data_IF_498358428078
#
_entry.id   IF_498358428078
#
_cell.length_a   1.000
_cell.length_b   1.000
_cell.length_c   1.000
_cell.angle_alpha   90.00
_cell.angle_beta   90.00
_cell.angle_gamma   90.00
#
_symmetry.space_group_name_H-M   'P 1'
#
loop_
_entity.id
_entity.type
_entity.pdbx_description
1 polymer ?
#
# COMPACT_ATOMS: atom_id res chain seq x y z
N UNK A 1 0.59 28.49 -4.12
CA UNK A 1 -0.10 29.28 -2.84
C UNK A 1 0.43 28.89 -1.23
N UNK A 2 1.24 29.42 -0.77
CA UNK A 2 2.05 28.65 0.20
C UNK A 2 1.14 29.76 1.86
N UNK A 3 -0.07 30.81 1.51
CA UNK A 3 -0.14 32.01 2.00
C UNK A 3 -1.50 31.91 2.71
N UNK A 4 -2.01 30.40 3.13
CA UNK A 4 -3.42 30.43 3.40
C UNK A 4 -3.53 28.89 4.57
N UNK A 5 -4.22 28.61 5.43
CA UNK A 5 -4.75 27.93 6.20
C UNK A 5 -4.79 26.66 5.36
N UNK A 6 -4.06 25.47 5.98
CA UNK A 6 -3.94 23.85 5.25
C UNK A 6 -4.00 23.09 6.30
N UNK A 7 -4.85 22.19 6.62
CA UNK A 7 -4.19 20.83 7.13
C UNK A 7 -3.00 20.20 7.04
N UNK A 8 -2.03 20.08 8.23
CA UNK A 8 -1.13 19.60 8.47
C UNK A 8 -0.76 18.51 9.49
N UNK A 9 -0.20 17.42 8.78
CA UNK A 9 -0.18 16.05 9.40
C UNK A 9 -1.36 15.38 9.12
N UNK A 10 -1.07 13.94 8.70
CA UNK A 10 -1.94 12.94 8.96
C UNK A 10 -1.62 11.52 9.53
N UNK A 11 -1.52 11.70 10.80
CA UNK A 11 -1.70 10.88 11.99
C UNK A 11 -2.95 10.20 13.08
N UNK A 12 -2.68 9.37 12.95
CA UNK A 12 -4.14 8.34 13.85
C UNK A 12 -3.94 8.71 15.12
N UNK A 13 -4.78 8.22 15.83
CA UNK A 13 -4.00 8.61 17.40
C UNK A 13 -3.89 6.53 17.80
N UNK A 14 -2.89 6.22 16.82
CA UNK A 14 -2.42 4.43 17.49
C UNK A 14 -1.18 4.86 17.72
N UNK A 15 -0.80 3.70 18.94
CA UNK A 15 0.28 3.89 18.98
C UNK A 15 1.61 3.65 18.19
N UNK A 16 1.11 2.10 16.92
CA UNK A 16 1.81 1.34 16.43
C UNK A 16 2.42 2.07 15.35
N UNK A 17 3.45 2.33 15.26
CA UNK A 17 4.19 2.87 13.85
C UNK A 17 3.55 2.58 12.26
N UNK A 18 2.92 0.90 12.33
CA UNK A 18 2.51 0.82 11.25
C UNK A 18 1.10 1.42 10.87
N UNK A 19 -0.08 1.80 11.80
CA UNK A 19 -1.16 2.26 12.07
C UNK A 19 -0.82 4.12 12.13
N UNK A 20 0.20 4.47 12.28
CA UNK A 20 0.05 5.38 12.79
C UNK A 20 -0.91 6.59 11.12
N UNK A 21 -0.26 6.64 10.28
CA UNK A 21 -0.76 7.13 9.15
C UNK A 21 -2.21 6.98 8.94
N UNK A 22 -2.98 7.53 8.68
CA UNK A 22 -4.27 7.53 8.75
C UNK A 22 -4.90 7.50 7.19
N UNK A 23 -3.93 8.09 5.84
CA UNK A 23 -3.96 7.72 4.57
C UNK A 23 -3.63 5.74 4.43
N UNK A 24 -3.03 5.14 5.23
CA UNK A 24 -2.52 3.99 4.89
C UNK A 24 -4.11 3.37 5.59
N UNK A 25 -4.54 3.36 6.32
CA UNK A 25 -5.29 2.98 7.13
C UNK A 25 -7.05 3.05 6.50
N UNK A 26 -7.02 4.57 6.02
CA UNK A 26 -8.25 4.23 4.91
C UNK A 26 -7.92 3.55 3.77
N UNK A 27 -6.50 3.54 3.03
CA UNK A 27 -6.69 2.71 1.82
C UNK A 27 -7.32 0.90 2.11
N UNK A 28 -6.45 0.36 3.60
CA UNK A 28 -6.98 -0.98 3.88
C UNK A 28 -8.40 -1.16 4.26
N UNK A 29 -8.41 -0.22 4.81
CA UNK A 29 -10.19 -0.15 5.28
C UNK A 29 -10.93 -0.49 3.67
N UNK A 30 -10.88 0.45 3.09
CA UNK A 30 -11.72 0.51 1.59
C UNK A 30 -11.53 -0.80 0.67
N UNK A 31 -9.75 -0.75 0.81
CA UNK A 31 -9.66 -2.22 -0.35
C UNK A 31 -10.27 -3.49 0.54
N UNK A 32 -10.15 -3.42 1.92
CA UNK A 32 -11.13 -4.68 2.47
C UNK A 32 -12.49 -4.53 2.12
N UNK A 33 -13.71 -3.72 2.15
CA UNK A 33 -14.72 -3.21 2.29
C UNK A 33 -15.13 -3.99 0.38
N UNK A 34 -14.56 -3.25 -0.33
CA UNK A 34 -14.27 -3.89 -1.80
C UNK A 34 -14.12 -5.27 -1.94
N UNK A 35 -12.90 -5.86 -1.66
CA UNK A 35 -12.35 -7.29 -1.44
C UNK A 35 -13.90 -8.09 -0.81
N UNK A 36 -14.32 -7.82 0.30
CA UNK A 36 -15.33 -8.74 0.87
C UNK A 36 -16.74 -9.02 -0.35
N UNK A 37 -17.00 -6.96 -0.67
CA UNK A 37 -17.99 -7.76 -1.51
C UNK A 37 -17.90 -8.05 -2.96
N UNK A 38 -16.85 -7.65 -3.64
CA UNK A 38 -16.44 -8.23 -4.78
C UNK A 38 -16.24 -10.31 -4.24
N UNK A 39 -15.54 -10.70 -3.46
CA UNK A 39 -15.72 -12.59 -3.16
C UNK A 39 -17.34 -13.16 -2.62
N UNK A 40 -18.05 -12.12 -2.22
CA UNK A 40 -19.29 -12.66 -2.08
C UNK A 40 -20.23 -13.64 -2.36
N UNK A 41 -20.14 -13.45 -3.83
CA UNK A 41 -20.80 -14.21 -5.12
C UNK A 41 -19.97 -15.82 -5.35
N UNK A 42 -19.05 -16.03 -5.04
CA UNK A 42 -18.56 -17.26 -4.38
C UNK A 42 -18.97 -18.42 -3.13
N UNK A 43 -19.55 -17.63 -1.82
CA UNK A 43 -20.43 -17.78 -1.00
C UNK A 43 -21.35 -18.79 -1.83
N UNK A 44 -21.57 -20.19 -1.32
CA UNK A 44 -22.58 -21.25 -1.34
C UNK A 44 -22.43 -22.02 -2.80
N UNK A 45 -21.14 -21.59 -3.71
CA UNK A 45 -20.82 -22.00 -5.20
C UNK A 45 -19.81 -23.16 -4.50
N UNK A 46 -19.77 -24.06 -5.85
CA UNK A 46 -18.65 -24.78 -6.56
C UNK A 46 -17.28 -24.11 -6.20
N UNK A 47 -16.27 -25.47 -5.87
CA UNK A 47 -14.62 -24.85 -6.11
C UNK A 47 -13.92 -24.47 -6.99
N UNK A 48 -14.67 -24.04 -8.24
CA UNK A 48 -14.67 -23.51 -9.32
C UNK A 48 -15.31 -21.99 -9.25
N UNK A 49 -15.95 -21.60 -8.26
CA UNK A 49 -16.28 -20.30 -8.09
C UNK A 49 -15.46 -19.83 -7.15
N UNK A 50 -14.89 -20.83 -6.19
CA UNK A 50 -13.39 -19.96 -5.63
C UNK A 50 -12.02 -20.06 -6.20
N UNK A 51 -11.96 -20.62 -6.74
CA UNK A 51 -10.71 -20.43 -7.67
C UNK A 51 -10.89 -18.97 -8.48
N UNK A 52 -11.50 -18.85 -9.30
CA UNK A 52 -12.24 -17.87 -9.49
C UNK A 52 -12.25 -16.29 -8.70
N UNK A 53 -12.34 -16.89 -7.64
CA UNK A 53 -12.67 -15.72 -6.52
C UNK A 53 -11.60 -15.05 -6.11
N UNK A 54 -10.63 -16.35 -6.54
CA UNK A 54 -9.26 -16.13 -5.95
C UNK A 54 -8.06 -15.27 -7.10
N UNK A 55 -8.77 -15.82 -8.55
CA UNK A 55 -8.04 -15.01 -9.74
C UNK A 55 -8.61 -13.67 -9.70
N UNK A 56 -9.75 -13.37 -9.25
CA UNK A 56 -10.56 -11.75 -9.09
C UNK A 56 -9.64 -10.91 -8.08
N UNK A 57 -9.30 -11.75 -7.14
CA UNK A 57 -8.82 -11.06 -5.75
C UNK A 57 -7.43 -10.31 -6.47
N UNK A 58 -6.93 -11.34 -6.99
CA UNK A 58 -5.26 -11.18 -7.66
C UNK A 58 -5.82 -10.31 -8.66
N UNK A 59 -6.15 -9.76 -9.30
CA UNK A 59 -6.55 -8.88 -10.85
C UNK A 59 -7.01 -7.90 -9.83
N UNK A 60 -8.37 -7.50 -8.88
CA UNK A 60 -7.99 -6.51 -8.07
C UNK A 60 -6.71 -5.83 -7.68
N UNK A 61 -5.92 -6.61 -6.78
CA UNK A 61 -4.88 -6.11 -6.31
C UNK A 61 -3.60 -5.43 -7.24
N UNK A 62 -3.50 -6.29 -8.74
CA UNK A 62 -3.31 -5.64 -9.55
C UNK A 62 -3.71 -4.78 -10.06
N UNK A 63 -4.62 -4.11 -9.53
CA UNK A 63 -5.18 -3.04 -10.60
C UNK A 63 -4.77 -2.03 -9.45
N UNK A 64 -5.22 -2.10 -8.16
CA UNK A 64 -4.30 -1.21 -7.55
C UNK A 64 -2.93 -1.06 -7.79
N UNK A 65 -1.78 -1.82 -7.95
CA UNK A 65 -0.40 -1.42 -8.13
C UNK A 65 -0.68 -0.76 -9.43
N UNK A 66 -1.73 -0.93 -10.44
CA UNK A 66 -1.30 -0.48 -11.35
C UNK A 66 -2.12 1.45 -11.57
N UNK A 67 -2.12 1.24 -10.70
CA UNK A 67 -2.99 2.93 -10.00
C UNK A 67 -2.13 3.40 -9.25
N UNK A 68 -0.85 2.95 -9.20
CA UNK A 68 0.28 3.65 -7.97
C UNK A 68 -0.25 3.89 -6.61
N UNK A 69 -1.26 3.09 -5.83
CA UNK A 69 -2.17 2.92 -4.77
C UNK A 69 -1.04 1.96 -3.62
N UNK A 70 -0.77 0.68 -4.55
CA UNK A 70 0.13 -0.32 -3.79
C UNK A 70 1.48 -0.28 -4.74
N UNK A 71 2.53 -0.60 -3.63
CA UNK A 71 4.12 -1.08 -4.55
C UNK A 71 3.94 -2.53 -4.91
N UNK A 72 3.06 -3.11 -4.44
CA UNK A 72 3.04 -5.14 -4.24
C UNK A 72 1.95 -5.80 -3.47
N UNK A 73 2.01 -6.98 -4.12
CA UNK A 73 1.22 -7.78 -3.18
C UNK A 73 1.30 -9.09 -3.56
N UNK A 74 1.20 -10.06 -2.58
CA UNK A 74 0.78 -11.37 -2.50
C UNK A 74 -0.45 -11.97 -1.86
N UNK A 75 -1.12 -12.69 -2.86
CA UNK A 75 -2.06 -13.92 -2.81
C UNK A 75 -1.96 -15.27 -2.09
N UNK A 76 -1.88 -15.76 -1.38
CA UNK A 76 -1.97 -16.65 -1.08
C UNK A 76 -3.10 -17.88 0.02
N UNK A 77 -3.47 -18.90 -0.09
CA UNK A 77 -4.39 -19.71 1.15
C UNK A 77 -3.70 -19.66 2.17
N UNK A 78 -4.26 -19.37 3.09
CA UNK A 78 -3.83 -19.91 4.67
C UNK A 78 -3.68 -21.39 5.21
N UNK A 79 -2.46 -22.25 4.70
CA UNK A 79 -2.60 -23.61 4.99
C UNK A 79 -2.87 -23.53 6.51
N UNK A 80 -2.32 -22.60 7.31
CA UNK A 80 -2.04 -23.04 9.03
C UNK A 80 -3.63 -23.55 9.38
N UNK A 81 -4.22 -22.22 9.10
CA UNK A 81 -5.79 -21.97 8.97
C UNK A 81 -7.08 -23.15 8.49
N UNK A 82 -6.71 -23.52 7.23
CA UNK A 82 -7.42 -24.23 5.83
C UNK A 82 -6.96 -25.52 6.13
N UNK A 83 -6.99 -26.27 7.29
CA UNK A 83 -6.78 -27.47 7.46
C UNK A 83 -7.56 -28.51 7.12
N UNK A 84 -7.14 -29.95 7.18
CA UNK A 84 -8.38 -30.99 6.55
C UNK A 84 -10.11 -30.89 7.30
N UNK A 85 -9.73 -30.75 8.47
CA UNK A 85 -11.02 -30.27 9.10
C UNK A 85 -11.78 -28.99 9.05
N UNK A 86 -11.56 -27.95 8.49
CA UNK A 86 -11.68 -26.81 8.00
C UNK A 86 -11.88 -26.63 7.02
N UNK A 87 -11.34 -27.18 5.83
CA UNK A 87 -12.33 -27.93 4.37
C UNK A 87 -13.38 -28.88 4.53
N UNK A 88 -13.37 -30.11 5.35
CA UNK A 88 -14.45 -30.50 5.72
C UNK A 88 -15.81 -30.06 5.87
N UNK A 89 -15.70 -28.77 6.74
CA UNK A 89 -16.80 -27.51 7.50
C UNK A 89 -16.69 -26.26 6.31
N UNK A 90 -16.19 -26.70 5.08
CA UNK A 90 -16.15 -25.75 3.69
C UNK A 90 -15.70 -24.31 4.32
N UNK A 91 -14.76 -23.84 5.55
CA UNK A 91 -14.36 -23.26 5.47
C UNK A 91 -12.25 -22.79 4.72
N UNK A 92 -12.80 -21.88 4.23
CA UNK A 92 -11.08 -21.30 3.70
C UNK A 92 -11.24 -19.83 3.73
N UNK A 93 -9.75 -19.68 4.14
CA UNK A 93 -9.16 -18.76 4.76
C UNK A 93 -7.49 -18.29 3.68
N UNK A 94 -8.00 -17.02 3.47
CA UNK A 94 -6.77 -16.22 2.38
C UNK A 94 -6.22 -15.39 3.12
N UNK A 95 -4.77 -15.06 3.02
CA UNK A 95 -3.85 -13.90 3.53
C UNK A 95 -3.60 -13.18 1.92
N UNK A 96 -3.75 -11.52 1.91
CA UNK A 96 -3.34 -10.97 1.29
C UNK A 96 -2.54 -10.40 1.67
N UNK A 97 -0.79 -10.32 1.72
CA UNK A 97 0.32 -9.67 2.01
C UNK A 97 0.17 -8.36 1.08
N UNK A 98 0.49 -7.07 1.71
CA UNK A 98 0.28 -6.00 0.49
C UNK A 98 0.89 -4.81 1.13
N UNK A 99 1.28 -3.91 0.35
CA UNK A 99 2.19 -2.77 0.56
C UNK A 99 1.86 -1.86 0.29
N UNK A 100 1.48 -0.33 0.22
CA UNK A 100 1.03 1.16 0.00
C UNK A 100 1.41 1.75 0.07
N UNK A 101 1.84 2.48 -0.89
CA UNK A 101 2.83 3.91 -1.30
C UNK A 101 3.24 4.51 -0.60
N UNK A 102 3.98 4.73 0.61
CA UNK A 102 4.26 5.74 1.56
C UNK A 102 3.91 6.96 1.51
N UNK A 103 3.84 7.93 1.75
CA UNK A 103 3.93 9.45 2.15
C UNK A 103 5.50 9.95 2.78
N UNK A 104 6.19 11.00 1.77
CA UNK A 104 7.24 11.53 2.40
C UNK A 104 6.64 12.27 4.05
N UNK A 105 6.60 12.13 4.96
CA UNK A 105 6.40 12.64 6.14
C UNK A 105 7.66 13.95 6.70
N UNK A 106 8.90 14.18 6.14
CA UNK A 106 9.77 15.22 6.58
C UNK A 106 10.87 14.48 5.17
N UNK A 107 11.11 16.06 4.61
CA UNK A 107 12.48 16.50 3.60
C UNK A 107 13.32 17.30 4.24
N UNK A 108 14.20 16.76 4.41
CA UNK A 108 15.52 17.20 5.30
C UNK A 108 16.57 17.58 4.21
N UNK A 109 16.76 18.52 4.01
CA UNK A 109 18.01 19.40 3.06
C UNK A 109 18.91 20.22 3.47
N UNK A 110 20.40 20.03 3.80
CA UNK A 110 21.33 20.17 4.21
C UNK A 110 22.57 21.37 2.76
N UNK A 111 22.49 22.16 2.98
CA UNK A 111 23.12 23.29 2.25
C UNK A 111 24.26 23.34 2.91
N UNK A 112 25.62 23.28 2.25
CA UNK A 112 27.26 23.29 2.41
C UNK A 112 27.81 24.23 1.84
N UNK A 113 28.06 25.26 2.07
CA UNK A 113 28.70 26.16 0.95
C UNK A 113 30.55 25.59 0.90
N UNK A 114 30.86 25.53 -0.36
CA UNK A 114 32.01 25.00 -0.70
C UNK A 114 32.41 25.66 -1.65
N UNK A 115 34.02 25.46 -2.25
CA UNK A 115 34.74 26.54 -3.03
C UNK A 115 35.18 25.76 -3.85
N UNK A 116 34.90 24.53 -3.93
CA UNK A 116 35.17 23.52 -4.94
C UNK A 116 35.27 24.41 -6.77
N UNK A 117 33.97 25.30 -6.88
CA UNK A 117 33.89 25.89 -7.97
C UNK A 117 34.71 27.34 -8.02
N UNK A 118 35.96 27.48 -7.40
CA UNK A 118 36.62 28.80 -7.39
C UNK A 118 37.43 28.55 -8.80
N UNK A 119 37.68 28.08 -9.78
CA UNK A 119 38.20 27.45 -11.02
C UNK A 119 37.36 28.35 -11.89
N UNK A 120 35.69 28.62 -11.77
CA UNK A 120 34.60 29.21 -12.43
C UNK A 120 34.64 30.50 -12.63
N UNK A 121 35.68 31.12 -11.29
CA UNK A 121 35.74 32.58 -10.86
C UNK A 121 37.25 33.01 -11.91
N UNK A 122 38.14 32.34 -11.52
CA UNK A 122 39.27 32.59 -12.38
C UNK A 122 39.07 32.33 -14.04
N UNK A 123 38.61 31.91 -14.07
CA UNK A 123 38.14 31.36 -16.11
C UNK A 123 36.97 32.78 -16.14
N UNK A 124 35.89 33.38 -15.42
CA UNK A 124 35.43 34.32 -15.74
C UNK A 124 36.32 35.93 -15.48
N UNK A 125 37.38 35.74 -14.85
CA UNK A 125 37.99 36.77 -14.52
C UNK A 125 39.49 37.06 -15.73
N UNK A 126 39.57 35.77 -16.68
CA UNK A 126 40.56 35.63 -17.44
C UNK A 126 39.48 36.08 -19.15
N UNK A 127 38.74 36.45 -19.33
CA UNK A 127 37.99 36.22 -20.54
C UNK A 127 37.46 37.53 -20.88
#
# INVERSE_FOLDING_TARGET
NYKGLRTWNYKTTDIDPIWQDARRVRIFDLASFAVLDGIFYAVDRDISALESAKDSLRAFMASLVGAEVMLGFNVRLDLARTTPTAISQNKFYFIIECQETPSPELISVTFNRVDSYSSVVYKRLEA
#
